data_IF_756918758522
#
_entry.id   IF_756918758522
#
_cell.length_a   1.000
_cell.length_b   1.000
_cell.length_c   1.000
_cell.angle_alpha   90.00
_cell.angle_beta   90.00
_cell.angle_gamma   90.00
#
_symmetry.space_group_name_H-M   'P 1'
#
loop_
_entity.id
_entity.type
_entity.pdbx_description
1 polymer ?
#
# COMPACT_ATOMS: atom_id res chain seq x y z
N UNK A 1 21.46 -3.70 -0.85
CA UNK A 1 20.43 -3.16 -1.12
C UNK A 1 19.61 -2.13 -0.13
N UNK A 2 19.38 -1.12 -0.54
CA UNK A 2 18.66 -0.29 0.51
C UNK A 2 17.04 -0.94 1.32
N UNK A 3 17.34 -1.76 2.39
CA UNK A 3 16.10 -2.23 3.25
C UNK A 3 15.76 -0.60 3.41
N UNK A 4 14.00 -0.53 2.41
CA UNK A 4 13.52 0.39 3.08
C UNK A 4 12.37 -0.17 4.06
N UNK A 5 12.57 0.54 5.38
CA UNK A 5 12.05 0.12 6.27
C UNK A 5 10.24 0.01 6.11
N UNK A 6 10.34 -0.70 7.01
CA UNK A 6 8.61 -1.26 7.70
C UNK A 6 8.15 -0.09 8.29
N UNK A 7 8.47 0.85 8.58
CA UNK A 7 8.11 2.30 9.27
C UNK A 7 7.76 3.61 7.79
N UNK A 8 8.59 3.19 6.98
CA UNK A 8 8.33 4.32 5.37
C UNK A 8 7.30 3.89 5.09
N UNK A 9 7.48 2.71 4.70
CA UNK A 9 6.15 1.89 3.83
C UNK A 9 5.42 1.92 4.59
N UNK A 10 4.60 1.88 5.92
CA UNK A 10 3.23 2.48 6.34
C UNK A 10 2.91 3.56 6.13
N UNK A 11 3.94 4.63 6.26
CA UNK A 11 4.08 6.19 6.38
C UNK A 11 3.28 6.28 5.45
N UNK A 12 4.11 5.80 4.22
CA UNK A 12 3.52 5.95 2.83
C UNK A 12 2.66 5.41 2.34
N UNK A 13 2.03 4.29 2.73
CA UNK A 13 1.17 3.47 2.62
C UNK A 13 -0.52 4.54 3.59
N UNK A 14 -0.35 4.94 4.64
CA UNK A 14 -0.96 5.92 5.01
C UNK A 14 -1.06 6.89 4.19
N UNK A 15 -0.17 8.17 4.10
CA UNK A 15 -0.16 9.19 3.66
C UNK A 15 -1.22 8.54 2.36
N UNK A 16 -0.73 8.22 1.74
CA UNK A 16 -0.88 8.19 -0.18
C UNK A 16 -2.31 6.71 -0.25
N UNK A 17 -2.77 7.38 -1.12
CA UNK A 17 -5.03 6.61 -1.14
C UNK A 17 -4.10 5.68 -2.39
N UNK A 18 -3.36 5.98 -3.20
CA UNK A 18 -3.31 4.63 -4.22
C UNK A 18 -1.80 4.42 -4.38
N UNK A 19 -1.44 3.02 -4.39
CA UNK A 19 0.12 2.32 -4.78
C UNK A 19 0.94 2.72 -5.82
N UNK A 20 -0.22 3.99 -7.00
CA UNK A 20 0.91 4.67 -7.44
C UNK A 20 1.86 5.78 -7.17
N UNK A 21 0.81 6.52 -6.29
CA UNK A 21 1.44 7.79 -5.35
C UNK A 21 2.37 7.04 -4.60
N UNK A 22 2.26 5.99 -4.02
CA UNK A 22 3.06 5.48 -2.99
C UNK A 22 4.07 4.77 -3.52
N UNK A 23 4.44 4.02 -4.79
CA UNK A 23 5.76 3.60 -5.31
C UNK A 23 6.50 4.79 -6.08
N UNK A 24 5.57 5.85 -6.28
CA UNK A 24 6.26 6.87 -6.88
C UNK A 24 7.64 7.96 -5.95
N UNK A 25 6.17 7.98 -4.21
CA UNK A 25 7.34 8.61 -3.32
C UNK A 25 8.50 7.82 -3.24
N UNK A 26 8.45 6.69 -3.15
CA UNK A 26 9.53 5.57 -2.71
C UNK A 26 10.42 5.57 -3.63
N UNK A 27 10.15 6.14 -4.96
CA UNK A 27 10.89 5.51 -6.28
C UNK A 27 10.97 4.22 -6.37
N UNK A 28 10.23 3.28 -6.00
CA UNK A 28 9.97 2.03 -6.32
C UNK A 28 9.23 1.88 -7.40
N UNK A 29 9.04 0.22 -8.08
CA UNK A 29 8.24 -0.27 -9.23
C UNK A 29 6.94 -0.63 -8.47
N UNK A 30 6.06 -0.63 -8.75
CA UNK A 30 4.70 -0.54 -7.74
C UNK A 30 4.62 -2.44 -7.27
N UNK A 31 4.84 -3.19 -8.65
CA UNK A 31 5.41 -4.48 -7.92
C UNK A 31 6.36 -4.66 -6.41
N UNK A 32 7.29 -4.25 -6.91
CA UNK A 32 7.99 -4.35 -5.63
C UNK A 32 7.35 -3.58 -4.68
N UNK A 33 7.26 -1.95 -4.23
CA UNK A 33 5.91 -2.07 -3.49
C UNK A 33 4.83 -2.65 -2.43
N UNK A 34 4.29 -3.47 -3.46
CA UNK A 34 2.82 -4.81 -3.39
C UNK A 34 3.79 -6.07 -3.11
N UNK A 35 5.03 -6.22 -2.99
CA UNK A 35 5.50 -7.26 -2.39
C UNK A 35 5.76 -7.09 -1.10
N UNK A 36 6.68 -5.63 -1.04
CA UNK A 36 7.20 -5.21 0.44
C UNK A 36 5.88 -5.23 1.22
N UNK A 37 4.64 -4.56 1.08
CA UNK A 37 3.56 -4.73 1.87
C UNK A 37 3.05 -6.04 2.35
N UNK A 38 3.07 -6.96 1.10
CA UNK A 38 3.07 -8.45 1.39
C UNK A 38 3.92 -8.93 2.53
N UNK A 39 5.22 -8.35 2.49
CA UNK A 39 5.99 -9.01 3.42
C UNK A 39 6.35 -8.64 4.82
N UNK A 40 5.65 -7.17 5.06
CA UNK A 40 5.96 -6.53 6.20
C UNK A 40 4.02 -6.51 7.06
N UNK A 41 3.30 -7.83 6.16
CA UNK A 41 2.07 -7.31 6.55
C UNK A 41 1.28 -5.88 6.43
N UNK A 42 1.72 -4.64 5.64
CA UNK A 42 1.19 -3.93 6.00
C UNK A 42 -0.64 -3.89 4.55
N UNK A 43 -1.17 -3.16 5.14
CA UNK A 43 -2.53 -2.89 4.01
C UNK A 43 -1.95 -2.13 3.10
N UNK A 44 -1.97 -2.64 1.58
CA UNK A 44 -2.01 -1.30 0.95
C UNK A 44 -3.24 -0.55 0.13
N UNK A 45 -2.86 0.63 0.21
CA UNK A 45 -4.18 1.62 -0.52
C UNK A 45 -4.77 0.90 -1.34
N UNK A 46 -4.29 0.17 -1.85
CA UNK A 46 -5.34 -0.59 -3.15
C UNK A 46 -6.42 -1.55 -2.37
N UNK A 47 -5.73 -2.32 -1.54
CA UNK A 47 -6.55 -3.08 -0.60
C UNK A 47 -7.44 -2.45 0.72
N UNK A 48 -7.14 -1.40 0.89
CA UNK A 48 -7.75 -0.56 1.45
C UNK A 48 -8.76 -0.15 0.87
N UNK A 49 -8.89 0.01 -0.65
CA UNK A 49 -9.85 0.98 -1.33
C UNK A 49 -10.50 -0.35 -1.99
N UNK A 50 -10.27 -1.89 -2.50
CA UNK A 50 -10.50 -2.99 -2.65
C UNK A 50 -11.84 -3.25 -1.71
N UNK A 51 -11.48 -2.88 0.07
CA UNK A 51 -12.45 -3.67 0.73
C UNK A 51 -13.17 -2.52 1.09
N UNK A 52 -13.26 -0.92 1.17
CA UNK A 52 -14.11 0.00 1.41
C UNK A 52 -15.36 -0.33 -0.37
N UNK A 53 -14.88 -0.70 -1.24
CA UNK A 53 -15.24 -0.64 -2.34
C UNK A 53 -16.63 -1.89 -2.09
N UNK A 54 -16.24 -3.30 -1.30
CA UNK A 54 -15.99 -4.73 -0.74
C UNK A 54 -17.40 -4.61 0.08
N UNK A 55 -16.56 -3.26 1.29
CA UNK A 55 -18.19 -3.01 2.22
C UNK A 55 -19.16 -2.92 1.65
N UNK A 56 -18.96 -1.44 0.57
CA UNK A 56 -20.05 -0.73 0.04
C UNK A 56 -20.79 -1.52 -0.94
N UNK A 57 -20.54 -2.65 -1.46
CA UNK A 57 -21.29 -3.01 -2.18
C UNK A 57 -22.12 -4.54 -1.39
N UNK A 58 -21.71 -4.87 0.15
CA UNK A 58 -22.16 -5.52 0.74
C UNK A 58 -22.84 -5.22 1.44
N UNK A 59 -22.96 -3.82 2.04
CA UNK A 59 -24.30 -3.37 2.54
C UNK A 59 -24.73 -3.75 3.90
N UNK A 60 -24.12 -3.66 4.95
CA UNK A 60 -24.43 -3.78 6.15
C UNK A 60 -24.97 -2.33 6.37
#
# INVERSE_FOLDING_TARGET
>A
MNKVSSQEIERVARIYNQNKDASAALGISLRYFARLCRHYGIETPYARRRRRLQDARVGV
#
